data_IF_533120903303
#
_entry.id   IF_533120903303
#
_cell.length_a   1.000
_cell.length_b   1.000
_cell.length_c   1.000
_cell.angle_alpha   90.00
_cell.angle_beta   90.00
_cell.angle_gamma   90.00
#
_symmetry.space_group_name_H-M   'P 1'
#
loop_
_entity.id
_entity.type
_entity.pdbx_description
1 polymer ?
#
# COMPACT_ATOMS: atom_id res chain seq x y z
N UNK A 1 25.76 -10.34 8.90
CA UNK A 1 26.34 -9.41 10.52
C UNK A 1 27.03 -8.73 10.56
N UNK A 2 27.14 -7.50 11.05
CA UNK A 2 28.75 -6.57 12.08
C UNK A 2 28.68 -7.10 12.66
N UNK A 3 30.37 -6.82 12.75
CA UNK A 3 30.87 -7.72 14.41
C UNK A 3 31.05 -6.02 15.18
N UNK A 4 30.22 -6.60 16.68
CA UNK A 4 30.08 -5.42 17.67
C UNK A 4 31.54 -4.84 18.15
N UNK A 5 32.45 -5.32 17.82
CA UNK A 5 33.51 -4.60 18.76
C UNK A 5 34.21 -3.23 17.37
N UNK A 6 33.92 -3.53 16.03
CA UNK A 6 34.35 -1.93 15.12
C UNK A 6 33.23 -1.52 14.09
N UNK A 7 31.72 -1.87 14.15
CA UNK A 7 30.83 -2.60 13.52
C UNK A 7 30.99 -1.84 12.15
N UNK A 8 32.36 -1.91 11.41
CA UNK A 8 33.17 -2.08 9.90
C UNK A 8 32.86 -2.99 9.07
N UNK A 9 32.87 -4.01 9.72
CA UNK A 9 33.29 -4.98 8.90
C UNK A 9 32.21 -6.52 9.40
N UNK A 10 31.92 -7.26 8.42
CA UNK A 10 30.94 -8.52 8.85
C UNK A 10 31.52 -9.93 9.57
N UNK A 11 30.70 -10.50 10.40
CA UNK A 11 31.32 -11.35 11.61
C UNK A 11 32.29 -12.88 10.49
N UNK A 12 31.33 -12.49 9.00
CA UNK A 12 32.27 -13.81 8.39
C UNK A 12 33.73 -13.33 7.97
N UNK A 13 34.45 -11.88 7.76
CA UNK A 13 35.76 -11.47 7.55
C UNK A 13 36.38 -10.71 8.44
N UNK A 14 35.56 -10.31 9.22
CA UNK A 14 36.49 -9.83 10.64
C UNK A 14 36.99 -10.94 11.66
N UNK A 15 37.80 -11.01 11.61
CA UNK A 15 38.70 -11.80 13.07
C UNK A 15 39.17 -11.83 14.29
N UNK A 16 37.85 -11.04 14.64
CA UNK A 16 37.97 -11.01 16.65
C UNK A 16 37.91 -12.20 17.39
N UNK A 17 38.05 -12.14 18.48
CA UNK A 17 37.71 -12.72 19.62
C UNK A 17 36.35 -13.16 19.64
N UNK A 18 35.65 -12.03 19.51
CA UNK A 18 34.19 -11.51 19.66
C UNK A 18 33.51 -11.93 18.21
N UNK A 19 34.32 -11.59 17.13
CA UNK A 19 33.59 -12.60 15.69
C UNK A 19 33.38 -13.69 15.57
N UNK A 20 34.50 -14.43 16.32
CA UNK A 20 34.97 -15.91 16.38
C UNK A 20 33.42 -16.47 17.44
N UNK A 21 33.76 -15.87 18.30
CA UNK A 21 32.65 -16.37 19.38
C UNK A 21 31.55 -16.60 18.76
N UNK A 22 30.98 -15.37 18.50
CA UNK A 22 29.29 -15.17 17.80
C UNK A 22 29.27 -16.04 16.47
N UNK A 23 30.59 -16.25 15.99
CA UNK A 23 30.25 -17.64 14.83
C UNK A 23 30.28 -18.66 14.96
N UNK A 24 30.52 -18.96 16.03
CA UNK A 24 30.53 -20.64 16.96
C UNK A 24 29.25 -20.24 17.59
N UNK A 25 28.52 -19.50 18.21
CA UNK A 25 27.42 -19.42 18.56
C UNK A 25 26.15 -19.84 17.65
N UNK A 26 26.35 -18.77 16.55
CA UNK A 26 25.39 -19.22 15.27
C UNK A 26 25.28 -20.28 14.68
N UNK A 27 26.83 -20.94 14.38
CA UNK A 27 26.72 -22.49 13.71
C UNK A 27 26.25 -23.38 15.03
N UNK A 28 26.46 -23.16 16.07
CA UNK A 28 25.47 -24.41 17.30
C UNK A 28 24.01 -23.93 17.30
N UNK A 29 23.69 -22.85 17.13
CA UNK A 29 22.15 -23.00 17.43
C UNK A 29 21.95 -23.28 16.04
N UNK A 30 22.50 -22.72 14.55
CA UNK A 30 22.00 -23.61 13.47
C UNK A 30 22.26 -25.24 13.25
N UNK A 31 22.94 -25.61 13.56
CA UNK A 31 22.97 -27.18 13.92
C UNK A 31 22.02 -27.95 14.74
N UNK A 32 21.39 -27.11 15.82
CA UNK A 32 20.35 -27.22 16.44
C UNK A 32 18.53 -27.47 15.91
N UNK A 33 19.03 -26.78 14.76
CA UNK A 33 17.72 -26.35 14.14
C UNK A 33 16.74 -25.22 13.55
N UNK A 34 17.14 -24.12 14.89
CA UNK A 34 16.84 -22.87 15.19
C UNK A 34 16.78 -22.34 13.85
N UNK A 35 15.58 -21.20 13.84
CA UNK A 35 15.49 -20.56 12.41
C UNK A 35 16.94 -19.52 12.44
N UNK A 36 17.28 -19.34 11.35
CA UNK A 36 18.09 -18.47 10.84
C UNK A 36 17.54 -16.88 11.78
N UNK A 37 16.14 -16.37 11.39
CA UNK A 37 15.67 -14.91 11.74
C UNK A 37 15.44 -15.19 13.09
N UNK A 38 15.53 -16.21 14.01
CA UNK A 38 15.22 -16.42 15.73
C UNK A 38 16.81 -16.03 15.86
N UNK A 39 17.42 -16.53 15.61
CA UNK A 39 19.22 -16.51 15.92
C UNK A 39 19.56 -14.90 15.66
N UNK A 40 19.08 -14.56 14.31
CA UNK A 40 19.13 -12.97 13.95
C UNK A 40 18.75 -12.17 15.24
N UNK A 41 17.32 -12.58 15.30
CA UNK A 41 16.28 -11.42 16.14
C UNK A 41 16.89 -11.44 17.49
N UNK A 42 17.52 -12.69 18.04
CA UNK A 42 17.86 -12.74 19.44
C UNK A 42 19.54 -12.02 19.44
N UNK A 43 20.43 -12.06 18.52
CA UNK A 43 21.58 -11.33 18.55
C UNK A 43 20.94 -9.95 18.19
N UNK A 44 20.39 -9.46 17.21
CA UNK A 44 19.64 -7.90 17.37
C UNK A 44 19.09 -7.11 18.78
N UNK A 45 18.69 -8.11 19.50
CA UNK A 45 17.54 -7.70 21.02
C UNK A 45 19.02 -7.23 21.68
N UNK A 46 19.95 -8.29 21.47
CA UNK A 46 21.68 -7.89 22.34
C UNK A 46 22.73 -7.15 22.46
N UNK A 47 23.10 -6.68 20.91
CA UNK A 47 23.69 -5.98 20.13
C UNK A 47 23.35 -4.68 19.62
N UNK A 48 22.01 -4.58 19.60
CA UNK A 48 21.04 -3.41 19.06
C UNK A 48 20.74 -3.45 17.49
N UNK A 49 20.33 -2.97 16.91
CA UNK A 49 19.79 -2.77 15.49
C UNK A 49 21.11 -2.70 14.62
N UNK A 50 22.44 -1.51 14.82
CA UNK A 50 23.45 -1.23 14.48
C UNK A 50 24.25 -3.15 13.83
N UNK A 51 23.71 -4.26 14.37
CA UNK A 51 24.35 -5.36 14.05
C UNK A 51 23.63 -6.04 12.04
N UNK A 52 23.12 -5.40 12.46
CA UNK A 52 22.26 -5.69 10.91
C UNK A 52 23.21 -4.74 10.17
N UNK A 53 23.87 -5.43 9.14
CA UNK A 53 24.71 -5.35 7.41
C UNK A 53 23.85 -4.82 6.55
N UNK A 54 22.48 -5.00 6.73
CA UNK A 54 21.33 -4.69 5.46
C UNK A 54 20.28 -4.73 6.43
N UNK A 55 18.99 -3.85 6.03
CA UNK A 55 17.66 -3.34 6.55
C UNK A 55 17.06 -4.71 6.84
N UNK A 56 16.35 -4.89 7.60
CA UNK A 56 15.62 -6.83 7.90
C UNK A 56 14.76 -7.00 6.76
N UNK A 57 14.95 -7.82 6.30
CA UNK A 57 13.98 -8.03 4.96
C UNK A 57 12.50 -8.59 5.16
N UNK A 58 12.21 -9.00 6.67
CA UNK A 58 10.81 -8.82 6.57
C UNK A 58 10.20 -7.72 7.14
N UNK A 59 10.70 -6.12 6.74
CA UNK A 59 10.19 -5.10 6.84
C UNK A 59 9.53 -4.62 5.67
N UNK A 60 10.40 -5.33 4.09
CA UNK A 60 10.23 -4.73 3.35
C UNK A 60 8.92 -5.53 2.66
N UNK A 61 8.98 -6.58 2.63
CA UNK A 61 8.21 -7.37 2.47
C UNK A 61 6.50 -7.12 3.22
N UNK A 62 6.30 -6.69 4.47
CA UNK A 62 5.08 -5.80 4.89
C UNK A 62 4.96 -4.59 4.54
N UNK A 63 5.93 -3.85 3.94
CA UNK A 63 5.88 -2.37 3.67
C UNK A 63 4.88 -2.63 2.10
N UNK A 64 5.47 -3.48 1.51
CA UNK A 64 5.41 -4.01 -0.23
C UNK A 64 3.74 -4.78 0.15
N UNK A 65 3.54 -5.28 0.57
CA UNK A 65 2.03 -6.33 0.85
C UNK A 65 0.76 -5.09 0.89
N UNK A 66 1.37 -4.02 2.24
CA UNK A 66 0.49 -3.11 2.50
C UNK A 66 0.30 -2.06 1.65
N UNK A 67 1.05 -1.67 0.58
CA UNK A 67 1.38 -1.14 -0.55
C UNK A 67 0.05 -1.78 -1.56
N UNK A 68 0.37 -3.14 -1.98
CA UNK A 68 -0.34 -3.78 -2.92
C UNK A 68 -1.97 -3.95 -2.33
N UNK A 69 -2.03 -3.98 -1.05
CA UNK A 69 -3.59 -3.79 -0.56
C UNK A 69 -4.20 -2.61 -0.41
N UNK A 70 -3.54 -1.61 -0.51
CA UNK A 70 -4.04 -0.38 -0.40
C UNK A 70 -4.31 0.20 -1.69
N UNK A 71 -3.61 -0.38 -2.84
CA UNK A 71 -4.21 -0.21 -4.66
C UNK A 71 -5.24 -1.33 -4.63
N UNK A 72 -4.57 -1.86 -4.18
CA UNK A 72 -6.52 -2.81 -4.31
C UNK A 72 -7.55 -2.38 -3.96
N UNK A 73 -7.62 -1.81 -2.75
CA UNK A 73 -9.00 -0.85 -2.06
C UNK A 73 -8.80 0.11 -2.93
N UNK A 74 -7.79 0.96 -3.15
CA UNK A 74 -7.96 2.06 -3.92
C UNK A 74 -8.73 1.97 -4.94
N UNK A 75 -8.18 1.11 -5.88
CA UNK A 75 -8.80 0.65 -7.11
C UNK A 75 -10.50 0.07 -6.77
N UNK A 76 -10.65 -0.58 -5.84
CA UNK A 76 -11.91 -1.37 -5.88
C UNK A 76 -13.13 -0.25 -5.51
N UNK A 77 -12.40 0.48 -5.00
CA UNK A 77 -13.17 1.75 -4.05
C UNK A 77 -13.75 2.91 -5.47
N UNK A 78 -13.01 2.85 -6.48
CA UNK A 78 -12.90 3.90 -7.32
C UNK A 78 -13.84 3.14 -8.62
N UNK A 79 -13.87 1.98 -9.02
CA UNK A 79 -14.51 1.24 -9.69
C UNK A 79 -16.11 1.12 -9.12
N UNK A 80 -16.40 0.66 -7.85
CA UNK A 80 -17.41 0.64 -7.13
C UNK A 80 -18.34 2.21 -7.21
N UNK A 81 -17.37 3.23 -7.23
CA UNK A 81 -17.88 4.67 -7.46
C UNK A 81 -18.19 4.77 -8.34
N UNK A 82 -17.40 4.49 -9.72
CA UNK A 82 -17.77 4.95 -11.36
C UNK A 82 -18.89 4.12 -11.33
N UNK A 83 -19.36 2.69 -10.71
CA UNK A 83 -20.45 1.77 -11.10
C UNK A 83 -21.38 2.34 -10.73
N UNK A 84 -21.53 2.79 -9.43
CA UNK A 84 -22.86 3.38 -8.53
C UNK A 84 -23.06 4.54 -9.51
N UNK A 85 -22.55 5.69 -10.55
CA UNK A 85 -22.59 6.71 -11.48
C UNK A 85 -23.09 6.30 -12.76
N UNK A 86 -22.25 5.15 -13.12
CA UNK A 86 -23.09 4.84 -14.02
C UNK A 86 -24.40 3.76 -13.88
N UNK A 87 -24.80 2.91 -12.94
CA UNK A 87 -26.66 2.76 -11.95
C UNK A 87 -27.20 3.97 -12.08
N UNK A 88 -26.93 5.09 -11.80
CA UNK A 88 -27.52 6.35 -11.46
C UNK A 88 -27.55 6.85 -12.63
N UNK A 89 -27.42 6.98 -14.26
CA UNK A 89 -27.12 7.76 -15.28
C UNK A 89 -28.44 6.09 -15.95
N UNK A 90 -28.57 5.00 -15.23
CA UNK A 90 -29.34 3.53 -16.31
C UNK A 90 -31.00 4.25 -15.31
N UNK A 91 -31.52 5.59 -15.32
CA UNK A 91 -32.95 5.18 -15.24
C UNK A 91 -33.62 4.91 -16.40
N UNK A 92 -34.25 3.79 -16.53
CA UNK A 92 -35.11 2.96 -17.55
C UNK A 92 -35.58 4.34 -18.46
N UNK A 93 -35.05 4.96 -19.45
CA UNK A 93 -35.60 6.06 -20.60
C UNK A 93 -37.29 5.82 -20.54
N UNK A 94 -38.54 6.67 -20.09
CA UNK A 94 -39.76 6.23 -20.42
C UNK A 94 -39.94 6.48 -21.74
N UNK A 95 -40.63 6.39 -22.81
CA UNK A 95 -40.99 7.01 -24.32
C UNK A 95 -40.44 8.10 -24.21
N UNK A 96 -39.94 8.52 -25.56
CA UNK A 96 -39.61 9.40 -25.74
C UNK A 96 -39.97 10.15 -26.05
N UNK A 97 -40.87 11.71 -25.61
CA UNK A 97 -41.80 12.15 -25.96
C UNK A 97 -43.02 12.55 -24.96
N UNK A 98 -43.25 12.03 -24.18
CA UNK A 98 -43.87 12.37 -22.72
C UNK A 98 -43.00 13.63 -21.24
N UNK A 99 -41.65 13.00 -21.57
CA UNK A 99 -40.93 13.92 -20.56
C UNK A 99 -40.39 14.83 -20.64
N UNK A 100 -40.13 15.88 -22.06
CA UNK A 100 -39.86 17.04 -22.38
C UNK A 100 -40.84 18.24 -21.90
N UNK A 101 -42.49 17.13 -21.54
CA UNK A 101 -43.33 18.23 -21.22
C UNK A 101 -43.28 18.46 -19.54
N UNK A 102 -42.94 17.80 -18.96
CA UNK A 102 -43.01 17.42 -17.67
C UNK A 102 -41.83 18.13 -16.69
N UNK A 103 -40.50 18.25 -17.34
CA UNK A 103 -39.03 18.87 -16.97
C UNK A 103 -39.39 20.20 -17.55
N UNK A 104 -40.45 20.96 -17.76
CA UNK A 104 -39.58 22.48 -17.89
C UNK A 104 -39.92 23.20 -16.54
N UNK A 105 -39.21 23.65 -15.98
CA UNK A 105 -39.08 24.96 -14.96
C UNK A 105 -39.64 26.34 -15.16
N UNK A 106 -40.30 26.84 -14.61
CA UNK A 106 -40.56 28.97 -14.65
C UNK A 106 -39.02 28.99 -15.42
N UNK A 107 -38.27 28.66 -15.28
CA UNK A 107 -37.24 29.44 -15.91
C UNK A 107 -36.80 28.90 -17.29
N UNK A 108 -37.50 27.99 -18.14
CA UNK A 108 -37.47 27.63 -19.02
C UNK A 108 -38.47 28.22 -20.07
N UNK A 109 -39.89 28.48 -19.37
CA UNK A 109 -41.02 29.41 -19.93
C UNK A 109 -40.23 30.98 -20.33
N UNK A 110 -39.73 31.52 -18.91
CA UNK A 110 -39.10 32.55 -19.00
C UNK A 110 -37.93 32.67 -20.55
N UNK A 111 -37.59 31.76 -20.61
CA UNK A 111 -36.52 31.63 -22.01
C UNK A 111 -37.13 31.69 -22.75
N UNK A 112 -38.15 31.02 -22.95
CA UNK A 112 -38.62 30.67 -24.61
C UNK A 112 -39.47 32.28 -24.80
N UNK A 113 -40.14 32.87 -23.40
CA UNK A 113 -40.85 34.25 -23.92
C UNK A 113 -39.44 35.41 -23.97
N UNK A 114 -38.55 35.21 -23.39
CA UNK A 114 -37.88 35.97 -23.88
C UNK A 114 -36.95 35.90 -25.32
N UNK A 115 -36.88 34.57 -25.67
CA UNK A 115 -36.66 34.59 -27.07
C UNK A 115 -37.61 35.32 -28.18
N UNK A 116 -39.12 34.38 -27.87
CA UNK A 116 -40.33 35.10 -28.85
C UNK A 116 -39.94 36.55 -28.81
N UNK A 117 -40.08 37.34 -27.79
CA UNK A 117 -39.49 39.11 -27.96
C UNK A 117 -38.58 39.31 -28.67
N UNK A 118 -37.73 38.50 -29.01
CA UNK A 118 -36.48 39.11 -29.56
C UNK A 118 -36.11 38.76 -30.84
N UNK A 119 -37.10 37.74 -31.41
CA UNK A 119 -37.28 37.37 -32.91
C UNK A 119 -38.76 38.06 -33.46
N UNK A 120 -39.33 39.00 -32.85
CA UNK A 120 -40.89 39.91 -33.08
C UNK A 120 -40.19 41.37 -33.63
#
# INVERSE_FOLDING_TARGET
>A
LLAPCCWNQTLDVHESAVASDLRREIRARLRRGEAADAIEQDLVARYGDRLRAAPSSGVLGKVALALMLGIAVTFLGIFALLRSWRRGAAQPTPPSGAAAAAVRDEYDERLDDELRARDA
#
